data_IF_991859328241
#
_entry.id   IF_991859328241
#
_cell.length_a   1.000
_cell.length_b   1.000
_cell.length_c   1.000
_cell.angle_alpha   90.00
_cell.angle_beta   90.00
_cell.angle_gamma   90.00
#
_symmetry.space_group_name_H-M   'P 1'
#
loop_
_entity.id
_entity.type
_entity.pdbx_description
1 polymer ?
#
# COMPACT_ATOMS: atom_id res chain seq x y z
N UNK A 1 3.06 4.12 0.20
CA UNK A 1 2.02 3.04 0.02
C UNK A 1 3.39 2.46 -0.49
N UNK A 2 3.07 0.58 -0.22
CA UNK A 2 3.89 0.19 -0.80
C UNK A 2 4.03 -0.29 -1.76
N UNK A 3 5.01 -0.14 -2.47
CA UNK A 3 5.08 -0.56 -4.49
C UNK A 3 5.41 -2.36 -4.64
N UNK A 4 5.61 -2.92 -5.60
CA UNK A 4 6.23 -4.07 -5.85
C UNK A 4 7.33 -3.63 -6.47
N UNK A 5 8.54 -4.20 -5.80
CA UNK A 5 9.65 -3.89 -6.46
C UNK A 5 10.05 -5.19 -7.14
N UNK A 6 9.41 -6.37 -7.11
CA UNK A 6 9.41 -7.27 -8.36
C UNK A 6 8.08 -8.25 -8.36
N UNK A 7 7.82 -8.55 -9.67
CA UNK A 7 6.60 -9.41 -9.93
C UNK A 7 6.86 -11.20 -10.59
N UNK A 8 6.22 -11.52 -9.99
CA UNK A 8 6.49 -12.94 -10.55
C UNK A 8 5.99 -12.72 -12.02
N UNK A 9 6.88 -12.99 -12.96
CA UNK A 9 6.87 -13.05 -14.22
C UNK A 9 6.01 -14.48 -14.99
N UNK A 10 4.46 -14.00 -15.42
CA UNK A 10 3.78 -14.92 -15.87
C UNK A 10 3.90 -16.02 -16.94
N UNK A 11 3.91 -17.28 -16.68
CA UNK A 11 4.14 -18.18 -17.39
C UNK A 11 3.13 -17.87 -18.64
N UNK A 12 3.02 -17.12 -19.72
CA UNK A 12 2.54 -17.01 -20.88
C UNK A 12 2.70 -17.69 -21.81
N UNK A 13 1.82 -18.66 -22.85
CA UNK A 13 2.84 -19.49 -23.81
C UNK A 13 2.46 -18.40 -25.26
N UNK A 14 3.34 -19.01 -25.79
CA UNK A 14 3.22 -18.05 -27.26
C UNK A 14 2.27 -18.04 -28.28
N UNK A 15 1.27 -19.35 -27.94
CA UNK A 15 -0.22 -19.01 -28.80
C UNK A 15 -1.18 -18.15 -28.35
N UNK A 16 -1.06 -17.87 -26.64
CA UNK A 16 -1.77 -16.57 -26.19
C UNK A 16 -1.56 -15.65 -26.75
N UNK A 17 -0.11 -15.36 -26.92
CA UNK A 17 0.26 -14.05 -27.33
C UNK A 17 0.31 -13.63 -28.80
N UNK A 18 0.06 -15.37 -29.51
CA UNK A 18 -0.01 -14.62 -30.57
C UNK A 18 -1.32 -14.61 -30.92
N UNK A 19 -2.36 -14.75 -30.15
CA UNK A 19 -3.90 -14.08 -30.07
C UNK A 19 -4.18 -12.84 -30.11
N UNK A 20 -3.07 -12.28 -29.57
CA UNK A 20 -3.41 -10.67 -29.67
C UNK A 20 -2.96 -9.71 -30.10
N UNK A 21 -1.51 -9.98 -30.46
CA UNK A 21 -0.29 -9.91 -30.64
C UNK A 21 -0.21 -9.87 -32.32
N UNK A 22 0.32 -9.01 -33.12
CA UNK A 22 0.69 -9.23 -34.32
C UNK A 22 2.01 -10.60 -34.49
N UNK A 23 2.59 -10.93 -35.69
CA UNK A 23 3.67 -11.81 -35.42
C UNK A 23 5.10 -11.20 -35.14
N UNK A 24 5.11 -10.17 -35.68
CA UNK A 24 6.44 -9.18 -35.62
C UNK A 24 6.53 -8.57 -34.16
N UNK A 25 5.15 -8.60 -33.45
CA UNK A 25 5.51 -7.95 -31.77
C UNK A 25 5.50 -9.57 -31.48
N UNK A 26 4.97 -10.58 -31.32
CA UNK A 26 5.49 -11.52 -30.97
C UNK A 26 6.89 -11.80 -31.08
N UNK A 27 7.22 -11.99 -32.26
CA UNK A 27 9.05 -12.68 -32.46
C UNK A 27 9.65 -11.36 -31.52
N UNK A 28 9.23 -10.25 -30.98
CA UNK A 28 9.93 -8.91 -30.27
C UNK A 28 9.47 -9.74 -28.54
N UNK A 29 8.36 -10.06 -28.31
CA UNK A 29 7.99 -10.31 -27.02
C UNK A 29 8.84 -12.38 -26.63
N UNK A 30 8.80 -12.71 -27.61
CA UNK A 30 9.77 -13.83 -27.25
C UNK A 30 10.99 -14.15 -28.04
N UNK A 31 11.93 -14.02 -27.14
CA UNK A 31 12.72 -13.70 -27.82
C UNK A 31 14.22 -15.12 -27.17
N UNK A 32 14.39 -16.37 -28.12
CA UNK A 32 14.75 -17.56 -28.18
C UNK A 32 13.92 -18.27 -27.12
N UNK A 33 12.95 -18.64 -27.63
CA UNK A 33 11.98 -18.93 -26.44
C UNK A 33 11.58 -18.78 -25.36
N UNK A 34 12.12 -17.36 -25.03
CA UNK A 34 12.01 -16.64 -23.51
C UNK A 34 10.73 -15.69 -23.06
N UNK A 35 9.98 -15.11 -22.67
CA UNK A 35 9.17 -14.46 -22.58
C UNK A 35 10.06 -12.97 -22.19
N UNK A 36 10.51 -12.09 -22.93
CA UNK A 36 10.60 -10.78 -22.40
C UNK A 36 9.54 -9.72 -22.09
N UNK A 37 9.03 -9.82 -20.59
CA UNK A 37 7.87 -9.37 -20.00
C UNK A 37 8.02 -7.55 -20.07
N UNK A 38 8.79 -7.32 -20.01
CA UNK A 38 9.24 -5.26 -20.36
C UNK A 38 8.52 -5.48 -21.66
N UNK A 39 8.98 -5.98 -23.03
CA UNK A 39 9.12 -5.78 -23.94
C UNK A 39 7.13 -6.02 -24.33
N UNK A 40 6.64 -7.21 -23.38
CA UNK A 40 4.77 -7.34 -23.27
C UNK A 40 4.58 -6.30 -23.12
N UNK A 41 4.79 -5.76 -21.67
CA UNK A 41 4.40 -4.67 -21.49
C UNK A 41 3.74 -3.36 -22.21
N UNK A 42 5.20 -3.03 -22.49
CA UNK A 42 5.31 -2.06 -24.04
C UNK A 42 4.25 -2.07 -24.82
N UNK A 43 4.64 -3.03 -25.52
CA UNK A 43 3.31 -3.82 -26.47
C UNK A 43 2.02 -3.71 -26.28
N UNK A 44 1.74 -4.13 -24.82
CA UNK A 44 0.02 -4.73 -24.39
C UNK A 44 -0.82 -2.95 -24.03
N UNK A 45 0.12 -1.83 -23.93
CA UNK A 45 0.06 -1.00 -24.02
C UNK A 45 -1.09 0.03 -24.77
N UNK A 46 -1.07 -0.71 -25.96
CA UNK A 46 -1.14 -0.25 -27.44
C UNK A 46 -2.85 -0.70 -27.42
N UNK A 47 -2.90 -2.34 -26.56
CA UNK A 47 -4.00 -3.28 -26.86
C UNK A 47 -5.24 -3.16 -25.33
N UNK A 48 -6.24 -3.40 -25.61
CA UNK A 48 -7.11 -3.28 -24.90
C UNK A 48 -7.49 -4.51 -23.80
N UNK A 49 -6.01 -4.44 -22.91
CA UNK A 49 -5.69 -5.69 -22.40
C UNK A 49 -5.84 -5.72 -20.54
N UNK A 50 -6.30 -6.74 -20.13
CA UNK A 50 -6.34 -6.59 -18.33
C UNK A 50 -5.62 -7.62 -18.13
N UNK A 51 -4.50 -7.37 -17.28
CA UNK A 51 -3.85 -8.19 -16.76
C UNK A 51 -3.33 -8.49 -15.48
N UNK A 52 -3.32 -9.57 -14.72
CA UNK A 52 -2.87 -10.10 -13.35
C UNK A 52 -1.45 -10.83 -13.42
N UNK A 53 -0.60 -10.14 -12.46
CA UNK A 53 0.58 -10.90 -12.06
C UNK A 53 0.40 -10.62 -10.81
N UNK A 54 1.16 -11.18 -9.73
CA UNK A 54 1.66 -11.31 -8.54
C UNK A 54 2.61 -10.69 -8.36
N UNK A 55 3.17 -9.45 -6.99
CA UNK A 55 4.16 -9.59 -6.87
C UNK A 55 4.70 -10.64 -5.62
N UNK A 56 6.56 -10.39 -6.15
CA UNK A 56 7.15 -11.27 -5.63
C UNK A 56 7.40 -11.19 -3.89
N UNK A 57 6.84 -11.67 -3.37
CA UNK A 57 6.88 -11.38 -1.68
C UNK A 57 7.77 -12.72 -1.12
N UNK A 58 8.58 -13.33 -2.13
CA UNK A 58 9.45 -14.61 -1.70
C UNK A 58 10.40 -14.05 -0.32
N UNK A 59 10.83 -12.98 -0.44
CA UNK A 59 11.60 -12.37 1.08
C UNK A 59 10.83 -12.24 2.07
N UNK A 60 9.57 -12.06 1.71
CA UNK A 60 8.79 -10.96 3.15
C UNK A 60 8.82 -12.48 4.79
N UNK A 61 9.17 -11.50 5.43
CA UNK A 61 9.31 -11.49 7.05
C UNK A 61 8.27 -11.56 7.72
N UNK A 62 8.27 -12.05 8.85
CA UNK A 62 7.17 -11.44 10.17
C UNK A 62 7.62 -9.97 10.36
N UNK A 63 8.91 -9.32 10.55
CA UNK A 63 9.57 -8.31 10.68
C UNK A 63 8.70 -7.50 9.88
N UNK A 64 8.66 -7.58 8.96
CA UNK A 64 7.69 -6.41 8.17
C UNK A 64 6.27 -5.72 8.28
N UNK A 65 6.01 -6.64 9.29
CA UNK A 65 4.82 -6.03 9.37
C UNK A 65 4.57 -5.49 10.84
N UNK A 66 5.90 -5.11 11.62
CA UNK A 66 5.36 -4.68 12.76
C UNK A 66 5.17 -3.40 13.34
N UNK A 67 5.01 -2.34 11.64
CA UNK A 67 5.45 -0.80 11.93
C UNK A 67 4.08 0.12 11.38
N UNK A 68 2.69 -1.09 11.28
CA UNK A 68 1.42 0.43 10.99
C UNK A 68 0.68 0.23 12.35
N UNK A 69 1.07 0.56 13.35
CA UNK A 69 0.20 0.83 14.72
C UNK A 69 0.79 1.46 15.75
N UNK A 70 1.68 0.39 16.49
CA UNK A 70 2.14 1.07 18.01
C UNK A 70 3.24 1.81 17.73
N UNK A 71 4.19 1.61 17.32
CA UNK A 71 4.94 2.56 17.18
C UNK A 71 4.69 3.71 16.77
N UNK A 72 3.87 3.78 15.36
CA UNK A 72 3.19 5.13 14.81
C UNK A 72 2.46 5.81 15.51
N UNK A 73 1.60 5.09 16.53
CA UNK A 73 1.07 5.55 17.50
C UNK A 73 1.57 6.50 19.15
N UNK A 74 2.56 5.97 19.17
CA UNK A 74 3.45 6.40 19.96
C UNK A 74 4.18 7.68 19.71
N UNK A 75 4.78 7.68 18.25
CA UNK A 75 5.44 8.72 17.62
C UNK A 75 4.61 9.92 17.35
N UNK A 76 3.49 10.02 17.32
CA UNK A 76 2.33 10.96 17.31
C UNK A 76 2.11 11.41 18.97
N UNK A 77 2.15 10.37 19.86
CA UNK A 77 1.50 11.19 20.74
C UNK A 77 2.83 11.95 21.36
N UNK A 78 4.29 11.50 21.18
CA UNK A 78 5.37 11.71 21.60
C UNK A 78 5.38 13.06 21.19
N UNK A 79 5.27 13.17 19.51
CA UNK A 79 5.07 14.80 19.22
C UNK A 79 4.26 15.84 19.50
N UNK A 80 3.01 15.53 19.53
CA UNK A 80 2.03 16.29 20.17
C UNK A 80 2.67 16.65 22.25
N UNK A 81 2.84 15.93 22.50
CA UNK A 81 3.67 15.89 23.65
C UNK A 81 4.87 17.23 23.84
N UNK A 82 5.71 16.91 22.61
CA UNK A 82 6.37 17.91 22.51
C UNK A 82 6.17 18.80 22.29
N UNK A 83 5.51 19.55 21.36
CA UNK A 83 4.69 20.53 20.57
C UNK A 83 3.82 20.96 21.93
N UNK A 84 3.20 20.47 22.95
CA UNK A 84 3.21 21.22 24.17
C UNK A 84 4.65 21.54 25.07
N UNK A 85 4.68 20.71 25.19
CA UNK A 85 5.76 21.24 26.28
C UNK A 85 6.51 22.45 25.52
N UNK A 86 6.78 22.70 24.15
CA UNK A 86 7.40 23.92 23.52
C UNK A 86 6.83 25.31 23.82
N UNK A 87 5.65 25.03 23.38
CA UNK A 87 4.52 26.09 23.65
C UNK A 87 4.36 26.56 25.12
N UNK A 88 4.30 25.75 25.98
CA UNK A 88 4.74 26.08 27.51
C UNK A 88 6.02 26.73 27.71
N UNK A 89 7.23 26.21 27.29
CA UNK A 89 8.05 26.80 27.89
C UNK A 89 8.58 28.55 26.76
N UNK A 90 7.62 28.35 25.97
CA UNK A 90 8.13 29.84 25.18
C UNK A 90 6.58 30.71 26.02
N UNK A 91 6.01 30.19 27.02
CA UNK A 91 5.41 31.17 27.61
C UNK A 91 3.90 31.82 26.75
N UNK A 92 3.54 30.47 25.46
CA UNK A 92 2.22 30.71 25.10
C UNK A 92 1.20 29.97 25.69
N UNK A 93 -0.09 30.98 25.42
CA UNK A 93 -1.22 30.72 26.57
C UNK A 93 -2.23 29.26 25.04
N UNK A 94 -2.10 28.49 25.72
CA UNK A 94 -3.21 26.95 25.06
C UNK A 94 -4.09 26.41 25.80
N UNK A 95 -4.82 26.10 25.41
CA UNK A 95 -6.12 24.92 25.83
C UNK A 95 -5.74 23.29 25.98
N UNK A 96 -4.63 23.04 27.03
CA UNK A 96 -4.12 21.55 27.06
C UNK A 96 -5.45 20.65 27.19
N UNK A 97 -7.03 21.01 27.40
CA UNK A 97 -7.58 20.36 27.84
C UNK A 97 -8.95 20.06 26.39
N UNK A 98 -7.93 20.73 25.59
CA UNK A 98 -9.14 20.64 23.84
C UNK A 98 -8.02 20.94 23.07
N UNK A 99 -7.79 19.30 23.41
CA UNK A 99 -6.67 18.63 21.69
C UNK A 99 -7.38 17.64 21.62
N UNK A 100 -7.40 17.99 20.13
CA UNK A 100 -8.37 17.22 18.97
C UNK A 100 -7.33 16.35 18.36
N UNK A 101 -7.57 15.39 17.91
CA UNK A 101 -6.98 14.11 17.03
C UNK A 101 -7.96 13.98 15.75
N UNK A 102 -7.29 14.21 14.29
CA UNK A 102 -8.14 13.62 13.32
C UNK A 102 -7.35 12.73 12.53
N UNK A 103 -7.80 11.98 12.07
CA UNK A 103 -7.35 10.96 11.09
C UNK A 103 -8.55 10.50 10.46
N UNK A 104 -7.76 10.06 8.81
CA UNK A 104 -8.25 9.18 7.67
C UNK A 104 -7.63 8.09 7.38
N UNK A 105 -8.64 7.41 7.38
CA UNK A 105 -8.09 5.61 6.70
C UNK A 105 -7.06 5.04 8.14
N UNK A 106 -5.73 5.04 7.95
CA UNK A 106 -4.73 4.45 9.19
C UNK A 106 -5.25 5.37 9.42
N UNK A 107 -4.77 6.74 9.40
CA UNK A 107 -4.83 8.21 10.32
C UNK A 107 -5.68 7.57 11.88
N UNK A 108 -6.83 7.54 11.44
CA UNK A 108 -7.92 7.22 12.39
C UNK A 108 -7.79 6.24 13.38
N UNK A 109 -7.25 5.14 12.31
CA UNK A 109 -7.02 4.02 13.07
C UNK A 109 -5.71 4.04 14.32
N UNK A 110 -5.01 5.46 14.00
CA UNK A 110 -4.06 5.74 14.67
C UNK A 110 -4.35 6.48 15.73
N UNK A 111 -5.28 7.61 15.53
CA UNK A 111 -5.78 8.28 16.30
C UNK A 111 -6.75 7.66 17.96
N UNK A 112 -7.74 6.68 17.58
CA UNK A 112 -7.95 5.44 18.61
C UNK A 112 -6.62 4.80 19.29
N UNK A 113 -5.52 4.17 18.48
CA UNK A 113 -4.44 4.00 19.55
C UNK A 113 -3.65 5.22 20.06
N UNK A 114 -3.65 6.48 19.69
CA UNK A 114 -3.16 7.16 20.72
C UNK A 114 -4.24 7.52 21.78
N UNK A 115 -5.52 7.35 21.65
CA UNK A 115 -6.34 7.70 22.80
C UNK A 115 -6.19 6.48 23.60
N UNK A 116 -5.82 4.86 23.40
CA UNK A 116 -6.01 3.76 23.68
C UNK A 116 -4.58 4.31 24.74
N UNK A 117 -3.41 4.29 24.48
CA UNK A 117 -2.32 4.85 25.09
C UNK A 117 -2.35 5.76 26.17
N UNK A 118 -3.09 7.16 25.77
CA UNK A 118 -2.95 7.76 26.52
C UNK A 118 -4.42 8.42 26.33
N UNK A 119 -5.22 8.34 27.59
CA UNK A 119 -6.55 8.61 27.12
C UNK A 119 -6.79 10.35 27.62
N UNK A 120 -6.23 11.13 28.36
CA UNK A 120 -6.66 11.90 29.06
C UNK A 120 -5.49 12.87 27.78
N UNK A 121 -5.32 12.79 26.60
CA UNK A 121 -4.45 13.70 26.39
C UNK A 121 -5.38 14.07 24.86
N UNK A 122 -6.27 13.65 24.12
CA UNK A 122 -6.91 13.96 23.55
C UNK A 122 -8.74 13.99 23.85
N UNK A 123 -9.06 15.55 23.87
CA UNK A 123 -10.82 15.55 24.48
C UNK A 123 -11.66 15.29 23.34
N UNK A 124 -11.16 14.94 21.99
CA UNK A 124 -12.22 14.86 20.88
C UNK A 124 -11.34 13.80 19.96
N UNK A 125 -11.81 12.67 19.30
CA UNK A 125 -11.66 12.09 17.91
C UNK A 125 -12.47 12.15 16.99
N UNK A 126 -11.87 12.73 15.88
CA UNK A 126 -12.41 13.11 14.25
C UNK A 126 -11.97 12.18 13.76
N UNK A 127 -12.67 11.12 13.78
CA UNK A 127 -12.57 9.86 12.69
C UNK A 127 -13.46 10.09 11.28
N UNK A 128 -12.45 9.75 10.49
CA UNK A 128 -12.63 10.06 9.03
C UNK A 128 -12.45 8.12 8.37
N UNK A 129 -13.38 7.55 8.76
CA UNK A 129 -13.31 5.83 7.55
C UNK A 129 -11.83 4.77 8.12
N UNK A 130 -11.84 4.75 9.59
CA UNK A 130 -10.76 4.46 10.19
C UNK A 130 -10.57 2.28 10.01
N UNK A 131 -9.88 2.21 9.36
CA UNK A 131 -9.86 0.75 9.04
C UNK A 131 -9.28 0.33 10.93
N UNK A 132 -10.17 -0.44 11.65
CA UNK A 132 -9.69 -1.58 12.96
C UNK A 132 -9.12 -3.15 12.27
N UNK A 133 -9.60 -3.60 11.17
CA UNK A 133 -8.83 -4.82 11.20
C UNK A 133 -8.39 -4.39 9.82
N UNK A 134 -7.16 -4.61 9.40
CA UNK A 134 -5.80 -4.65 8.29
C UNK A 134 -6.93 -5.43 7.00
N UNK A 135 -7.43 -5.06 6.36
CA UNK A 135 -8.08 -6.17 5.41
C UNK A 135 -7.13 -7.00 4.14
N UNK A 136 -6.28 -7.24 4.31
CA UNK A 136 -4.94 -7.74 3.63
C UNK A 136 -5.05 -8.93 4.46
N UNK A 137 -5.20 -8.82 6.08
CA UNK A 137 -5.50 -10.43 6.80
C UNK A 137 -6.42 -11.11 6.16
N UNK A 138 -7.34 -10.89 5.31
CA UNK A 138 -8.63 -11.42 4.71
C UNK A 138 -8.37 -11.54 3.65
N UNK A 139 -8.12 -10.74 2.72
CA UNK A 139 -8.33 -10.81 1.01
C UNK A 139 -6.42 -10.43 0.44
N UNK A 140 -6.54 -10.36 -0.38
CA UNK A 140 -5.43 -10.48 -1.51
C UNK A 140 -5.48 -8.67 -1.56
N UNK A 141 -4.27 -7.55 -1.27
CA UNK A 141 -4.57 -6.87 -1.52
C UNK A 141 -3.88 -6.21 -3.63
N UNK A 142 -4.89 -5.57 -4.25
CA UNK A 142 -4.75 -5.16 -5.80
C UNK A 142 -4.14 -3.68 -5.50
N UNK A 143 -2.93 -3.90 -6.70
CA UNK A 143 -2.48 -2.31 -6.99
C UNK A 143 -3.06 -2.29 -8.83
N UNK A 144 -3.58 -1.31 -8.81
CA UNK A 144 -4.04 -0.95 -10.39
C UNK A 144 -3.36 0.14 -11.09
N UNK A 145 -2.97 -0.69 -12.08
CA UNK A 145 -1.57 0.60 -12.92
C UNK A 145 -3.02 0.70 -14.24
N UNK A 146 -3.67 1.75 -14.59
CA UNK A 146 -4.46 1.81 -15.67
C UNK A 146 -3.48 2.77 -16.81
N UNK A 147 -3.00 2.34 -17.62
CA UNK A 147 -2.43 3.02 -19.13
C UNK A 147 -3.60 3.26 -20.09
N UNK A 148 -3.92 4.20 -20.61
CA UNK A 148 -5.25 4.23 -21.66
C UNK A 148 -6.05 2.62 -21.56
N UNK A 149 -6.23 2.03 -22.30
CA UNK A 149 -7.36 1.06 -22.47
C UNK A 149 -6.29 -0.80 -21.78
N UNK A 150 -5.29 -0.33 -21.61
CA UNK A 150 -4.20 -1.31 -20.84
C UNK A 150 -4.34 -1.36 -18.85
N UNK A 151 -4.87 -2.51 -18.54
CA UNK A 151 -4.80 -2.30 -17.12
C UNK A 151 -3.63 -3.50 -16.48
N UNK A 152 -2.79 -3.03 -15.70
CA UNK A 152 -2.13 -4.27 -15.11
C UNK A 152 -2.63 -3.84 -13.65
N UNK A 153 -2.79 -4.99 -12.96
CA UNK A 153 -3.28 -5.30 -11.78
C UNK A 153 -2.18 -6.24 -10.87
N UNK A 154 -1.90 -5.95 -10.27
CA UNK A 154 -1.04 -6.33 -8.99
C UNK A 154 -1.01 -6.96 -7.61
N UNK A 155 -1.24 -8.35 -7.91
CA UNK A 155 -1.84 -8.89 -6.60
C UNK A 155 -0.87 -9.13 -5.26
N UNK A 156 -0.92 -9.02 -4.48
CA UNK A 156 -0.55 -8.89 -3.11
C UNK A 156 -0.96 -10.27 -2.61
N UNK A 157 -0.16 -10.89 -2.28
CA UNK A 157 -0.47 -12.13 -1.42
C UNK A 157 0.30 -12.24 -0.32
N UNK A 158 0.36 -11.41 0.90
CA UNK A 158 0.79 -11.26 2.31
C UNK A 158 1.04 -12.34 3.07
N UNK A 159 2.39 -12.76 3.66
CA UNK A 159 2.28 -13.68 4.44
C UNK A 159 1.54 -13.34 5.71
N UNK A 160 1.20 -12.35 6.20
CA UNK A 160 -0.03 -12.38 7.22
C UNK A 160 -1.03 -12.70 6.79
N UNK A 161 -1.46 -12.65 5.87
CA UNK A 161 -3.14 -13.77 5.07
C UNK A 161 -3.59 -14.76 6.00
N UNK A 162 -4.49 -15.02 6.65
CA UNK A 162 -4.55 -16.29 6.92
C UNK A 162 -6.55 -16.79 6.56
#
# INVERSE_FOLDING_TARGET
MQQADKIIIPNLDQEQINRIFTKQETEKIYKNGKLDFDEFLRNAMNYNININVKADLSGETLFDFNDMGIMQALDNIVATLRVMNIIYENNCEFNSKKVIIYGQSHGAYLAYLCNAFAPTLFSLIIDNSAWIYPVYLKANRFLFQVINNFTLSIEFEYLAKK
#
